data_IF_085021815720
#
_entry.id   IF_085021815720
#
_cell.length_a   1.000
_cell.length_b   1.000
_cell.length_c   1.000
_cell.angle_alpha   90.00
_cell.angle_beta   90.00
_cell.angle_gamma   90.00
#
_symmetry.space_group_name_H-M   'P 1'
#
loop_
_entity.id
_entity.type
_entity.pdbx_description
1 polymer ?
#
# COMPACT_ATOMS: atom_id res chain seq x y z
N UNK A 1 57.68 9.35 39.25
CA UNK A 1 56.00 9.40 40.42
C UNK A 1 55.15 10.22 38.99
N UNK A 2 54.05 8.95 39.55
CA UNK A 2 52.98 8.95 38.33
C UNK A 2 52.00 9.87 39.52
N UNK A 3 50.99 10.18 38.37
CA UNK A 3 49.63 10.82 39.04
C UNK A 3 48.79 9.96 40.48
N UNK A 4 49.23 8.70 40.67
CA UNK A 4 49.10 7.98 41.84
C UNK A 4 49.36 9.02 43.45
N UNK A 5 50.46 9.44 42.98
CA UNK A 5 51.70 9.87 44.03
C UNK A 5 50.81 11.11 44.29
N UNK A 6 50.22 12.25 43.91
CA UNK A 6 49.59 13.20 43.73
C UNK A 6 48.63 13.41 44.07
N UNK A 7 47.50 12.18 44.61
CA UNK A 7 46.53 12.41 44.62
C UNK A 7 45.62 13.28 46.06
N UNK A 8 45.12 14.33 46.51
CA UNK A 8 44.61 15.18 47.65
C UNK A 8 43.52 14.48 48.25
N UNK A 9 42.51 13.57 47.46
CA UNK A 9 41.13 12.89 48.43
C UNK A 9 41.08 12.07 47.72
N UNK A 10 40.75 10.73 48.40
CA UNK A 10 39.86 9.44 47.97
C UNK A 10 38.54 9.69 48.85
N UNK A 11 37.57 9.64 48.17
CA UNK A 11 35.95 8.86 48.63
C UNK A 11 35.47 8.04 47.97
N UNK A 12 34.96 7.30 48.45
CA UNK A 12 33.68 6.27 47.55
C UNK A 12 32.36 6.24 47.91
N UNK A 13 31.54 6.35 47.32
CA UNK A 13 30.13 6.02 47.61
C UNK A 13 29.26 4.66 47.34
N UNK A 14 28.94 4.14 47.57
CA UNK A 14 27.89 2.99 47.47
C UNK A 14 26.56 3.37 47.73
N UNK A 15 25.94 2.32 46.58
CA UNK A 15 24.38 1.89 46.71
C UNK A 15 23.41 2.64 45.11
N UNK A 16 22.17 3.04 45.46
CA UNK A 16 21.38 3.20 44.71
C UNK A 16 22.07 4.90 43.97
N UNK A 17 21.47 5.38 43.26
CA UNK A 17 21.55 6.74 42.63
C UNK A 17 20.80 7.61 43.55
N UNK A 18 21.65 8.68 44.27
CA UNK A 18 21.77 9.64 45.31
C UNK A 18 22.23 9.04 46.71
N UNK A 19 22.18 8.08 46.77
CA UNK A 19 23.16 7.56 48.14
C UNK A 19 24.06 7.91 48.35
N UNK A 20 24.40 7.84 49.79
CA UNK A 20 26.09 8.59 50.38
C UNK A 20 26.16 7.66 51.43
N UNK A 21 25.87 6.51 51.76
CA UNK A 21 26.23 5.10 51.83
C UNK A 21 28.25 4.77 51.66
N UNK A 22 28.95 4.50 52.49
CA UNK A 22 30.13 4.44 52.53
C UNK A 22 30.60 2.80 52.71
N UNK A 23 29.93 1.95 51.76
CA UNK A 23 30.05 0.66 51.94
C UNK A 23 31.39 -0.12 51.33
N UNK A 24 32.47 0.45 51.45
CA UNK A 24 33.72 0.60 50.67
C UNK A 24 35.00 0.63 51.37
N UNK A 25 35.99 0.17 51.53
CA UNK A 25 37.41 0.13 52.09
C UNK A 25 38.18 0.77 50.77
N UNK A 26 38.73 2.27 51.52
CA UNK A 26 40.17 2.47 50.37
C UNK A 26 41.34 2.20 50.77
N UNK A 27 41.94 1.34 50.12
CA UNK A 27 43.65 1.10 50.24
C UNK A 27 44.30 1.87 49.47
N UNK A 28 46.28 1.63 49.19
CA UNK A 28 46.83 1.38 48.34
C UNK A 28 47.83 0.34 48.24
N UNK A 29 47.95 -0.41 46.96
CA UNK A 29 48.73 -1.45 47.51
C UNK A 29 49.76 -1.30 46.98
N UNK A 30 50.59 -2.69 47.08
CA UNK A 30 52.65 -2.22 46.89
C UNK A 30 52.72 -1.63 45.58
N UNK A 31 52.22 -1.27 44.86
CA UNK A 31 52.49 -0.44 43.87
C UNK A 31 52.44 0.80 43.56
N UNK A 32 51.17 1.24 44.96
CA UNK A 32 51.10 3.02 44.84
C UNK A 32 49.73 2.80 44.57
N UNK A 33 48.70 2.05 44.00
CA UNK A 33 47.43 2.03 43.30
C UNK A 33 46.54 2.25 44.28
N UNK A 34 45.89 3.04 44.14
CA UNK A 34 44.56 3.32 45.23
C UNK A 34 43.31 2.09 44.86
N UNK A 35 43.04 1.69 45.45
CA UNK A 35 42.38 0.56 45.70
C UNK A 35 40.92 0.60 46.47
N UNK A 36 39.91 0.52 45.82
CA UNK A 36 38.51 0.32 46.14
C UNK A 36 38.00 -1.02 46.05
N UNK A 37 37.41 -1.34 47.58
CA UNK A 37 36.98 -2.49 48.04
C UNK A 37 35.65 -1.98 48.13
N UNK A 38 34.34 -2.70 47.75
CA UNK A 38 33.13 -3.39 48.22
C UNK A 38 33.22 -3.79 49.59
N UNK A 39 32.44 -3.21 50.74
CA UNK A 39 32.73 -4.27 52.01
C UNK A 39 30.88 -5.40 52.29
N UNK A 40 30.61 -5.32 50.94
CA UNK A 40 29.38 -5.85 51.36
C UNK A 40 28.89 -6.36 49.33
N UNK A 41 28.23 -7.22 49.42
CA UNK A 41 27.59 -7.41 47.41
C UNK A 41 26.73 -6.36 47.08
N UNK A 42 26.93 -5.64 45.95
CA UNK A 42 25.95 -4.93 45.42
C UNK A 42 24.62 -5.57 44.82
N UNK A 43 23.44 -4.83 45.03
CA UNK A 43 21.94 -5.56 44.40
C UNK A 43 22.09 -5.02 43.31
N UNK A 44 21.46 -5.66 41.84
CA UNK A 44 20.92 -5.36 40.90
C UNK A 44 20.67 -3.16 40.91
N UNK A 45 21.27 -2.61 40.49
CA UNK A 45 20.65 -1.34 40.22
C UNK A 45 21.79 -0.12 41.52
N UNK A 46 22.21 -1.16 42.26
CA UNK A 46 23.27 0.00 43.18
C UNK A 46 24.60 -0.67 42.64
N UNK A 47 25.35 0.64 42.68
CA UNK A 47 26.97 0.80 42.57
C UNK A 47 27.58 1.66 43.33
N UNK A 48 29.13 1.73 43.26
CA UNK A 48 30.32 2.34 43.67
C UNK A 48 30.20 3.65 42.71
N UNK A 49 30.60 4.45 43.26
CA UNK A 49 30.82 5.38 42.71
C UNK A 49 32.82 5.97 43.35
N UNK A 50 33.68 6.14 42.88
CA UNK A 50 34.53 6.81 43.14
C UNK A 50 35.04 8.47 42.82
N UNK A 51 35.51 8.86 43.92
CA UNK A 51 35.89 10.24 43.81
C UNK A 51 37.32 10.61 43.75
N UNK A 52 38.52 11.03 42.98
CA UNK A 52 39.36 10.86 43.22
C UNK A 52 39.62 12.28 42.84
N UNK A 53 40.65 12.88 43.56
CA UNK A 53 40.88 14.56 43.39
C UNK A 53 42.55 14.23 43.48
N UNK A 54 42.89 15.32 42.01
CA UNK A 54 44.05 15.89 42.25
C UNK A 54 44.90 17.14 42.28
N UNK A 55 45.76 17.42 41.97
CA UNK A 55 45.99 18.91 41.89
C UNK A 55 45.82 19.48 40.64
N UNK A 56 45.96 20.51 40.13
CA UNK A 56 45.64 21.29 39.18
C UNK A 56 46.61 21.12 38.24
N UNK A 57 46.88 20.83 36.84
CA UNK A 57 47.69 20.75 35.96
C UNK A 57 48.31 19.16 35.71
N UNK A 58 47.67 18.27 36.22
CA UNK A 58 47.58 16.97 35.72
C UNK A 58 46.99 16.53 35.09
N UNK A 59 45.72 16.82 34.50
CA UNK A 59 44.61 16.52 33.82
C UNK A 59 44.15 18.28 32.91
N UNK A 60 44.48 18.00 31.69
CA UNK A 60 44.08 19.53 31.06
C UNK A 60 42.61 19.21 30.32
N UNK A 61 41.72 20.14 30.19
CA UNK A 61 40.84 20.21 29.65
C UNK A 61 41.26 20.04 27.86
N UNK A 62 40.18 19.14 27.75
CA UNK A 62 40.62 19.54 25.86
C UNK A 62 40.37 20.74 25.29
N UNK A 63 41.13 21.30 24.34
CA UNK A 63 41.39 22.52 23.53
C UNK A 63 39.48 22.92 22.96
N UNK A 64 39.42 24.26 22.80
CA UNK A 64 38.81 23.90 21.73
C UNK A 64 38.02 23.29 20.61
N UNK A 65 39.40 23.16 19.81
CA UNK A 65 39.56 22.61 18.56
C UNK A 65 39.67 20.85 18.63
N UNK A 66 39.67 20.46 19.71
CA UNK A 66 39.78 18.98 20.32
C UNK A 66 37.95 18.71 20.63
N UNK A 67 37.70 19.39 21.14
CA UNK A 67 35.80 19.85 21.98
C UNK A 67 35.03 19.59 20.06
N UNK A 68 35.92 20.67 19.50
CA UNK A 68 35.07 20.42 17.83
C UNK A 68 34.91 19.53 17.16
N UNK A 69 36.47 18.66 17.33
CA UNK A 69 36.28 17.47 16.47
C UNK A 69 35.82 16.47 17.19
N UNK A 70 35.77 15.96 18.57
CA UNK A 70 35.37 15.12 19.01
C UNK A 70 33.49 15.29 18.91
N UNK A 71 32.80 16.44 18.96
CA UNK A 71 31.91 17.12 18.44
C UNK A 71 31.15 16.74 17.03
N UNK A 72 32.33 16.54 16.07
CA UNK A 72 32.17 16.08 14.66
C UNK A 72 31.98 14.56 14.90
N UNK A 73 33.16 14.08 15.19
CA UNK A 73 33.01 12.65 15.08
C UNK A 73 31.84 11.52 16.00
N UNK A 74 31.13 12.32 16.94
CA UNK A 74 29.88 11.84 17.60
C UNK A 74 28.85 12.22 16.79
N UNK A 75 28.65 12.88 16.06
CA UNK A 75 27.90 13.71 15.14
C UNK A 75 27.59 13.11 13.46
N UNK A 76 28.57 12.27 13.47
CA UNK A 76 29.51 12.40 12.05
C UNK A 76 28.22 11.37 11.26
N UNK A 77 27.59 10.48 11.64
CA UNK A 77 26.39 9.73 11.07
C UNK A 77 25.24 10.27 10.86
N UNK A 78 24.63 11.25 12.07
CA UNK A 78 23.79 12.06 11.88
C UNK A 78 23.50 12.99 10.71
N UNK A 79 25.35 13.73 10.72
CA UNK A 79 25.28 14.80 9.67
C UNK A 79 25.28 14.27 8.03
N UNK A 80 26.23 12.58 8.03
CA UNK A 80 25.65 11.94 6.68
C UNK A 80 24.34 12.04 6.30
N UNK A 81 23.73 11.43 7.29
CA UNK A 81 22.26 11.31 7.32
C UNK A 81 21.30 12.43 7.12
N UNK A 82 21.54 13.37 7.79
CA UNK A 82 21.07 14.70 7.35
C UNK A 82 21.54 14.94 6.13
N UNK A 83 22.67 15.28 5.51
CA UNK A 83 23.06 15.45 3.88
C UNK A 83 22.44 14.92 2.99
N UNK A 84 22.60 13.36 3.71
CA UNK A 84 21.89 12.30 2.73
C UNK A 84 20.81 13.01 1.66
N UNK A 85 19.82 12.98 3.21
CA UNK A 85 18.02 13.12 2.54
C UNK A 85 18.44 14.48 2.06
N UNK A 86 18.95 15.60 2.07
CA UNK A 86 19.21 16.72 1.30
C UNK A 86 19.11 16.75 0.40
N UNK A 87 20.42 15.42 0.15
CA UNK A 87 20.91 15.41 -1.67
C UNK A 87 19.86 14.57 -2.21
N UNK A 88 19.46 13.46 -1.49
CA UNK A 88 18.23 12.61 -1.78
C UNK A 88 16.85 13.61 -2.13
N UNK A 89 16.94 14.79 -1.63
CA UNK A 89 15.50 15.22 -1.58
C UNK A 89 15.74 16.21 -2.70
N UNK A 90 16.90 16.66 -2.94
CA UNK A 90 17.46 18.19 -4.28
C UNK A 90 17.22 17.14 -5.63
N UNK A 91 17.89 16.08 -5.23
CA UNK A 91 17.88 15.19 -6.63
C UNK A 91 16.53 14.63 -7.12
N UNK A 92 15.67 14.36 -6.32
CA UNK A 92 13.99 13.79 -6.18
C UNK A 92 13.18 15.58 -6.79
N UNK A 93 13.35 16.06 -6.41
CA UNK A 93 13.07 17.63 -6.96
C UNK A 93 13.34 17.69 -7.99
N UNK A 94 14.82 17.49 -8.81
CA UNK A 94 15.02 18.24 -10.05
C UNK A 94 14.13 16.89 -10.61
N UNK A 95 14.62 15.40 -10.64
CA UNK A 95 13.80 14.60 -10.98
C UNK A 95 12.53 15.15 -11.40
N UNK A 96 11.63 15.67 -10.21
CA UNK A 96 10.12 15.55 -10.45
C UNK A 96 9.83 16.99 -11.33
N UNK A 97 10.67 18.04 -11.25
CA UNK A 97 10.35 19.47 -11.93
C UNK A 97 10.93 19.18 -13.68
N UNK A 98 11.56 18.18 -13.37
CA UNK A 98 12.35 17.94 -15.06
C UNK A 98 10.87 16.78 -15.72
N UNK A 99 10.63 16.02 -15.13
CA UNK A 99 9.58 14.82 -16.14
C UNK A 99 8.72 14.30 -14.78
N UNK A 100 8.63 14.27 -13.71
CA UNK A 100 7.13 14.24 -12.93
C UNK A 100 6.05 15.53 -13.12
N UNK A 101 6.39 16.51 -13.54
CA UNK A 101 5.14 17.73 -13.68
C UNK A 101 4.15 16.86 -15.16
N UNK A 102 3.10 17.37 -14.89
CA UNK A 102 2.00 16.48 -16.03
C UNK A 102 2.10 17.84 -16.50
N UNK A 103 2.10 17.59 -17.83
CA UNK A 103 1.58 18.69 -19.21
C UNK A 103 0.25 19.29 -18.45
N UNK A 104 0.25 21.08 -18.94
CA UNK A 104 -0.90 21.48 -18.65
C UNK A 104 -2.08 21.38 -19.12
N UNK A 105 -3.21 21.20 -19.30
CA UNK A 105 -4.30 20.99 -19.27
C UNK A 105 -3.91 21.94 -20.93
N UNK A 106 -4.99 21.53 -21.97
CA UNK A 106 -5.34 22.41 -22.65
C UNK A 106 -7.03 23.06 -22.78
N UNK A 107 -7.52 23.83 -23.45
CA UNK A 107 -8.88 24.28 -23.47
C UNK A 107 -10.03 22.47 -23.57
N UNK A 108 -10.50 22.90 -22.82
CA UNK A 108 -11.50 21.43 -22.64
C UNK A 108 -13.32 22.09 -22.80
N UNK A 109 -13.28 21.09 -24.27
CA UNK A 109 -14.73 22.01 -24.68
C UNK A 109 -15.43 20.55 -24.59
N UNK A 110 -16.93 20.71 -24.38
CA UNK A 110 -17.71 19.57 -24.39
C UNK A 110 -17.78 18.79 -25.52
N UNK A 111 -17.60 17.33 -25.41
CA UNK A 111 -17.71 16.47 -26.71
C UNK A 111 -18.36 15.61 -26.52
N UNK A 112 -19.32 15.50 -27.70
CA UNK A 112 -20.58 14.65 -27.65
C UNK A 112 -20.53 13.20 -28.06
N UNK A 113 -19.48 12.69 -28.09
CA UNK A 113 -18.95 11.73 -28.50
C UNK A 113 -17.81 11.23 -28.28
N UNK A 114 -17.81 9.78 -27.73
CA UNK A 114 -16.34 9.44 -26.48
C UNK A 114 -15.43 9.77 -27.41
N UNK A 115 -14.13 9.89 -27.31
CA UNK A 115 -12.71 9.59 -28.11
C UNK A 115 -12.60 8.43 -29.03
N UNK A 116 -12.31 8.16 -30.45
CA UNK A 116 -12.42 7.33 -31.52
C UNK A 116 -11.00 6.73 -30.92
N UNK A 117 -11.68 4.93 -30.79
CA UNK A 117 -11.16 4.09 -30.08
C UNK A 117 -10.77 3.47 -29.04
N UNK A 118 -11.75 4.35 -27.98
CA UNK A 118 -11.38 4.01 -26.87
C UNK A 118 -12.63 3.45 -25.94
N UNK A 119 -12.67 2.45 -25.80
CA UNK A 119 -13.69 1.77 -24.82
C UNK A 119 -13.48 2.44 -23.43
N UNK A 120 -15.33 2.34 -22.52
CA UNK A 120 -15.28 2.71 -21.59
C UNK A 120 -14.21 2.65 -20.47
N UNK A 121 -13.23 1.49 -20.44
CA UNK A 121 -12.82 0.45 -19.23
C UNK A 121 -11.03 1.28 -19.87
N UNK A 122 -10.74 1.38 -21.09
CA UNK A 122 -9.92 2.15 -21.60
C UNK A 122 -9.76 3.73 -20.85
N UNK A 123 -10.84 4.57 -21.66
CA UNK A 123 -11.23 5.89 -20.63
C UNK A 123 -11.04 6.27 -19.44
N UNK A 124 -11.24 4.75 -18.51
CA UNK A 124 -11.37 5.14 -16.89
C UNK A 124 -9.82 4.98 -16.26
N UNK A 125 -9.35 3.67 -17.58
CA UNK A 125 -7.52 3.53 -17.20
C UNK A 125 -6.82 4.58 -18.00
N UNK A 126 -7.28 5.57 -18.46
CA UNK A 126 -6.49 6.70 -18.77
C UNK A 126 -7.08 7.79 -17.93
N UNK A 127 -7.66 7.98 -17.73
CA UNK A 127 -8.15 9.19 -16.19
C UNK A 127 -7.78 9.11 -15.39
N UNK A 128 -7.94 7.33 -14.68
CA UNK A 128 -6.88 6.93 -13.32
C UNK A 128 -5.42 6.68 -13.68
N UNK A 129 -4.50 6.43 -15.04
CA UNK A 129 -3.46 6.19 -14.82
C UNK A 129 -2.97 4.88 -14.72
N UNK A 130 -4.27 4.10 -14.45
CA UNK A 130 -4.18 2.61 -13.80
C UNK A 130 -5.81 1.65 -13.53
N UNK A 131 -5.41 0.59 -13.63
CA UNK A 131 -6.99 -0.37 -13.40
C UNK A 131 -7.11 -0.32 -12.05
N UNK A 132 -9.02 -0.44 -12.07
CA UNK A 132 -9.50 -0.57 -11.03
C UNK A 132 -10.91 -1.56 -11.12
N UNK A 133 -11.53 -1.80 -10.34
CA UNK A 133 -12.53 -2.43 -10.15
C UNK A 133 -14.01 -1.90 -11.29
N UNK A 134 -13.54 -0.67 -10.89
CA UNK A 134 -14.84 -0.22 -12.06
C UNK A 134 -14.30 0.06 -13.34
N UNK A 135 -13.44 0.17 -13.62
CA UNK A 135 -13.04 -0.44 -15.15
C UNK A 135 -13.73 -1.68 -16.00
N UNK A 136 -13.49 -3.06 -14.70
CA UNK A 136 -14.09 -4.02 -15.25
C UNK A 136 -15.51 -3.96 -15.31
N UNK A 137 -16.57 -3.45 -14.27
CA UNK A 137 -17.89 -3.23 -14.68
C UNK A 137 -17.89 -2.78 -15.44
N UNK A 138 -17.62 -1.34 -16.13
CA UNK A 138 -18.10 -0.91 -17.10
C UNK A 138 -17.47 -1.38 -18.37
N UNK A 139 -16.44 -2.38 -18.46
CA UNK A 139 -15.94 -3.31 -19.57
C UNK A 139 -17.47 -4.19 -19.51
N UNK A 140 -17.88 -4.70 -18.69
CA UNK A 140 -18.81 -5.72 -18.57
C UNK A 140 -19.87 -5.32 -19.25
N UNK A 141 -20.57 -4.05 -18.70
CA UNK A 141 -21.88 -3.26 -18.62
C UNK A 141 -21.67 -2.94 -20.66
N UNK A 142 -20.46 -2.20 -20.79
CA UNK A 142 -19.96 -2.39 -22.27
C UNK A 142 -20.42 -3.53 -23.44
N UNK A 143 -19.83 -4.56 -22.68
CA UNK A 143 -20.09 -6.08 -23.48
C UNK A 143 -21.95 -6.01 -23.48
N UNK A 144 -22.54 -6.11 -22.52
CA UNK A 144 -23.78 -6.11 -22.79
C UNK A 144 -24.76 -5.78 -23.49
N UNK A 145 -24.43 -4.09 -23.57
CA UNK A 145 -25.01 -3.20 -24.39
C UNK A 145 -24.68 -3.07 -25.72
N UNK A 146 -23.22 -3.94 -26.14
CA UNK A 146 -23.18 -4.62 -27.26
C UNK A 146 -23.57 -5.83 -27.68
N UNK A 147 -24.75 -6.40 -27.06
CA UNK A 147 -25.34 -7.90 -27.23
C UNK A 147 -24.69 -8.79 -27.26
N UNK A 148 -22.94 -8.69 -26.59
CA UNK A 148 -22.54 -9.83 -26.45
C UNK A 148 -22.52 -10.85 -25.04
N UNK A 149 -23.30 -10.33 -24.29
CA UNK A 149 -23.49 -11.01 -22.97
C UNK A 149 -25.08 -10.46 -22.60
N UNK A 150 -25.73 -11.09 -21.62
CA UNK A 150 -26.57 -11.15 -20.90
C UNK A 150 -26.63 -10.82 -19.35
N UNK A 151 -26.75 -9.96 -18.43
CA UNK A 151 -26.88 -9.81 -16.90
C UNK A 151 -27.68 -10.48 -16.53
N UNK A 152 -27.62 -11.36 -15.60
CA UNK A 152 -28.99 -11.78 -14.53
C UNK A 152 -28.40 -11.56 -13.53
N UNK A 153 -29.44 -11.06 -12.52
CA UNK A 153 -29.25 -11.09 -11.04
C UNK A 153 -30.26 -12.17 -10.44
N UNK A 154 -30.12 -12.30 -9.49
CA UNK A 154 -31.03 -13.42 -8.85
C UNK A 154 -30.37 -13.26 -7.30
N UNK A 155 -30.80 -12.52 -5.98
CA UNK A 155 -30.92 -12.04 -4.93
C UNK A 155 -29.46 -11.65 -4.50
N UNK A 156 -29.08 -10.88 -5.63
CA UNK A 156 -27.48 -10.22 -5.64
C UNK A 156 -26.25 -10.98 -5.92
N UNK A 157 -26.68 -11.66 -6.78
CA UNK A 157 -25.91 -12.84 -6.87
C UNK A 157 -25.82 -12.51 -8.41
N UNK A 158 -24.70 -12.52 -9.20
CA UNK A 158 -24.88 -12.48 -10.76
C UNK A 158 -24.33 -13.36 -11.79
N UNK A 159 -25.09 -13.36 -12.82
CA UNK A 159 -24.68 -14.45 -14.19
C UNK A 159 -24.47 -13.87 -15.58
N UNK A 160 -23.47 -14.04 -15.47
CA UNK A 160 -23.03 -13.57 -17.16
C UNK A 160 -23.44 -14.83 -17.91
N UNK A 161 -24.42 -14.10 -18.81
CA UNK A 161 -25.42 -15.15 -20.03
C UNK A 161 -24.49 -15.09 -21.35
N UNK A 162 -23.88 -15.64 -22.14
CA UNK A 162 -23.45 -15.53 -23.75
C UNK A 162 -24.58 -15.70 -24.35
N UNK A 163 -24.48 -14.68 -25.34
CA UNK A 163 -25.77 -14.47 -26.67
C UNK A 163 -24.83 -15.00 -28.09
N UNK A 164 -25.53 -15.11 -28.74
CA UNK A 164 -25.20 -15.34 -30.39
C UNK A 164 -24.64 -14.13 -31.10
N UNK A 165 -24.49 -13.40 -30.24
CA UNK A 165 -23.99 -12.02 -31.49
C UNK A 165 -22.64 -11.77 -31.61
N UNK A 166 -22.27 -11.78 -32.73
CA UNK A 166 -21.19 -11.95 -33.85
C UNK A 166 -20.00 -11.03 -32.86
N UNK A 167 -18.81 -11.32 -32.68
CA UNK A 167 -17.41 -10.83 -31.72
C UNK A 167 -17.09 -9.39 -32.42
N UNK A 168 -17.43 -8.99 -34.00
CA UNK A 168 -17.21 -7.65 -34.68
C UNK A 168 -17.70 -6.21 -33.73
N UNK A 169 -17.26 -5.42 -33.77
CA UNK A 169 -16.99 -4.50 -32.66
C UNK A 169 -16.25 -3.92 -31.35
N UNK A 170 -15.77 -5.63 -31.24
CA UNK A 170 -15.10 -5.81 -29.54
C UNK A 170 -13.90 -4.84 -30.05
N UNK A 171 -13.54 -3.93 -28.70
CA UNK A 171 -12.10 -3.43 -28.53
C UNK A 171 -11.28 -5.02 -28.22
N UNK A 172 -9.37 -4.87 -28.27
CA UNK A 172 -8.41 -5.95 -28.18
C UNK A 172 -8.95 -6.24 -27.00
N UNK A 173 -9.24 -5.53 -25.71
CA UNK A 173 -9.09 -5.92 -24.39
C UNK A 173 -10.55 -6.05 -23.74
N UNK A 174 -11.23 -5.72 -24.32
CA UNK A 174 -12.82 -6.28 -23.75
C UNK A 174 -13.02 -7.64 -24.81
N UNK A 175 -12.20 -8.01 -25.45
CA UNK A 175 -12.42 -9.34 -26.99
C UNK A 175 -11.44 -10.31 -26.07
N UNK A 176 -10.67 -9.87 -25.24
CA UNK A 176 -10.00 -10.80 -23.99
C UNK A 176 -10.67 -10.62 -23.17
N UNK A 177 -11.27 -9.74 -22.38
CA UNK A 177 -11.92 -10.31 -21.07
C UNK A 177 -13.11 -11.33 -21.79
N UNK A 178 -13.92 -10.73 -22.93
CA UNK A 178 -15.27 -11.91 -23.25
C UNK A 178 -14.58 -13.24 -23.13
N UNK A 179 -13.67 -13.36 -23.72
CA UNK A 179 -12.72 -14.93 -24.67
C UNK A 179 -12.28 -15.35 -23.11
N UNK A 180 -12.03 -14.80 -22.28
CA UNK A 180 -11.82 -15.77 -20.70
C UNK A 180 -12.50 -15.84 -19.95
N UNK A 181 -13.65 -15.05 -19.72
CA UNK A 181 -15.07 -15.17 -18.80
C UNK A 181 -15.87 -16.39 -19.91
N UNK A 182 -16.11 -16.23 -20.53
CA UNK A 182 -17.18 -17.05 -21.10
C UNK A 182 -16.58 -17.95 -22.34
N UNK A 183 -16.10 -17.29 -23.16
CA UNK A 183 -15.25 -18.79 -24.37
C UNK A 183 -15.84 -19.16 -25.13
N UNK A 184 -16.12 -20.36 -24.94
CA UNK A 184 -16.73 -21.80 -25.02
C UNK A 184 -18.28 -21.83 -24.23
N UNK A 185 -17.94 -21.69 -22.83
CA UNK A 185 -19.15 -21.52 -22.06
C UNK A 185 -20.36 -20.52 -22.46
N UNK A 186 -21.14 -20.99 -22.25
CA UNK A 186 -22.63 -20.38 -22.92
C UNK A 186 -23.20 -19.39 -21.42
N UNK A 187 -22.47 -19.60 -19.88
CA UNK A 187 -22.83 -18.88 -18.90
C UNK A 187 -21.90 -18.79 -17.99
N UNK A 188 -21.58 -17.96 -17.25
CA UNK A 188 -20.28 -17.73 -15.74
C UNK A 188 -21.23 -17.19 -14.91
N UNK A 189 -21.04 -17.75 -13.45
CA UNK A 189 -21.73 -17.22 -12.61
C UNK A 189 -20.58 -16.46 -11.87
N UNK A 190 -21.03 -15.11 -10.97
CA UNK A 190 -19.75 -14.72 -10.54
C UNK A 190 -19.51 -15.05 -8.99
N UNK A 191 -19.43 -16.53 -8.75
CA UNK A 191 -19.21 -17.18 -7.44
C UNK A 191 -17.59 -17.88 -7.13
N UNK A 192 -17.60 -18.14 -6.14
CA UNK A 192 -16.51 -18.70 -5.78
C UNK A 192 -15.68 -20.09 -6.60
N UNK A 193 -16.85 -20.41 -7.11
CA UNK A 193 -16.85 -22.14 -7.49
C UNK A 193 -15.98 -21.58 -9.28
N UNK A 194 -16.13 -20.33 -9.80
CA UNK A 194 -15.54 -19.33 -10.82
C UNK A 194 -14.74 -18.72 -10.51
N UNK A 195 -14.36 -18.58 -9.41
CA UNK A 195 -12.75 -17.42 -9.30
C UNK A 195 -11.78 -17.65 -9.53
N UNK A 196 -11.38 -18.56 -10.19
CA UNK A 196 -9.78 -18.94 -10.72
C UNK A 196 -10.40 -18.34 -11.92
N UNK A 197 -11.24 -18.65 -13.03
CA UNK A 197 -11.78 -18.05 -14.20
C UNK A 197 -12.08 -16.56 -14.14
N UNK A 198 -12.65 -16.05 -12.93
CA UNK A 198 -12.87 -14.45 -12.92
C UNK A 198 -11.22 -13.60 -12.47
N UNK A 199 -10.40 -14.50 -11.49
CA UNK A 199 -9.32 -13.44 -11.66
C UNK A 199 -8.34 -14.15 -12.86
N UNK A 200 -8.42 -14.97 -13.23
CA UNK A 200 -7.44 -15.19 -14.74
C UNK A 200 -7.96 -14.12 -15.60
N UNK A 201 -9.44 -14.20 -16.16
CA UNK A 201 -9.76 -13.34 -16.67
C UNK A 201 -9.86 -11.49 -16.35
N UNK A 202 -9.91 -11.51 -15.66
CA UNK A 202 -9.26 -9.78 -14.70
C UNK A 202 -7.68 -10.07 -14.82
N UNK A 203 -6.60 -10.76 -14.57
CA UNK A 203 -5.55 -10.56 -14.98
C UNK A 203 -5.59 -10.37 -16.06
N UNK A 204 -6.05 -10.91 -17.17
CA UNK A 204 -5.38 -10.87 -18.85
C UNK A 204 -6.16 -9.41 -18.83
N UNK A 205 -7.38 -9.53 -18.45
CA UNK A 205 -7.27 -7.85 -18.90
C UNK A 205 -7.24 -6.80 -18.85
N UNK A 206 -6.66 -6.67 -17.47
CA UNK A 206 -5.65 -5.57 -16.94
C UNK A 206 -3.94 -5.70 -17.31
N UNK A 207 -4.02 -6.90 -17.78
CA UNK A 207 -2.76 -7.00 -18.75
C UNK A 207 -2.66 -6.37 -19.96
N UNK A 208 -3.93 -6.69 -20.87
CA UNK A 208 -4.59 -5.91 -22.25
C UNK A 208 -4.38 -4.38 -22.04
N UNK A 209 -4.65 -3.70 -21.03
CA UNK A 209 -5.29 -2.72 -21.12
C UNK A 209 -3.81 -1.98 -20.97
N UNK A 210 -3.05 -2.43 -19.60
CA UNK A 210 -1.60 -2.39 -19.40
C UNK A 210 -0.60 -2.22 -20.80
N UNK A 211 -1.15 -3.24 -21.36
CA UNK A 211 0.12 -3.45 -22.81
C UNK A 211 -0.38 -2.39 -23.48
N UNK A 212 -1.62 -2.35 -24.05
CA UNK A 212 -1.64 -1.22 -25.62
C UNK A 212 -2.07 0.23 -25.07
N UNK A 213 -2.11 0.50 -23.41
CA UNK A 213 -2.73 2.15 -22.84
C UNK A 213 -1.02 2.37 -22.33
N UNK A 214 -0.52 1.50 -21.49
CA UNK A 214 0.59 1.97 -20.88
C UNK A 214 1.53 2.76 -21.32
N UNK A 215 2.22 2.81 -22.18
CA UNK A 215 3.57 2.98 -22.67
C UNK A 215 3.07 4.50 -23.56
N UNK A 216 1.91 4.13 -24.61
CA UNK A 216 1.40 5.06 -25.10
C UNK A 216 1.12 6.47 -24.31
N UNK A 217 0.29 6.43 -23.11
CA UNK A 217 0.00 7.20 -22.42
C UNK A 217 0.44 8.00 -21.23
N UNK A 218 1.38 7.29 -20.66
CA UNK A 218 1.85 7.28 -19.62
C UNK A 218 3.68 7.13 -19.75
N UNK A 219 4.44 8.10 -18.69
CA UNK A 219 5.56 7.74 -18.85
C UNK A 219 5.62 7.58 -16.73
N UNK A 220 6.30 6.69 -16.86
CA UNK A 220 6.54 6.07 -15.25
C UNK A 220 7.92 6.70 -14.45
N UNK A 221 8.79 6.76 -16.03
CA UNK A 221 10.34 7.64 -15.48
C UNK A 221 10.99 6.94 -15.06
N UNK A 222 11.31 5.73 -15.09
CA UNK A 222 12.00 4.59 -13.87
C UNK A 222 13.46 5.09 -14.07
N UNK A 223 13.93 5.33 -15.16
CA UNK A 223 15.17 5.82 -15.38
C UNK A 223 15.74 7.20 -14.56
N UNK A 224 14.68 7.90 -13.94
CA UNK A 224 14.99 9.16 -13.03
C UNK A 224 14.78 8.56 -11.77
N UNK A 225 13.68 7.23 -11.14
CA UNK A 225 13.83 6.85 -10.14
C UNK A 225 14.86 5.76 -9.75
N UNK A 226 15.02 5.19 -10.23
CA UNK A 226 16.83 4.10 -9.71
C UNK A 226 17.59 4.66 -9.32
N UNK A 227 18.37 5.70 -9.56
CA UNK A 227 19.38 6.49 -8.91
C UNK A 227 19.10 7.32 -7.96
N UNK A 228 17.71 7.60 -7.67
CA UNK A 228 17.33 7.74 -6.12
C UNK A 228 17.42 7.01 -4.85
N UNK A 229 16.99 5.63 -5.40
CA UNK A 229 16.85 4.75 -5.06
C UNK A 229 18.41 3.89 -4.74
N UNK A 230 19.39 4.28 -5.51
CA UNK A 230 20.62 3.88 -5.14
C UNK A 230 21.48 5.30 -4.34
N UNK A 231 20.88 6.22 -4.74
CA UNK A 231 21.31 7.59 -3.40
C UNK A 231 21.14 6.74 -2.08
N UNK A 232 19.72 6.16 -2.41
CA UNK A 232 18.89 6.00 -0.58
C UNK A 232 19.62 4.98 0.30
N UNK A 233 19.77 3.85 -0.69
CA UNK A 233 20.88 2.41 -0.60
C UNK A 233 22.08 3.07 -0.14
N UNK A 234 22.68 4.00 -0.65
CA UNK A 234 24.34 4.73 0.05
C UNK A 234 24.02 5.66 0.92
N UNK A 235 23.01 5.94 0.93
CA UNK A 235 22.80 6.69 2.52
C UNK A 235 22.66 5.63 3.80
N UNK A 236 21.55 5.10 3.50
CA UNK A 236 21.80 3.80 4.62
C UNK A 236 22.81 2.68 5.22
N UNK A 237 23.61 2.81 4.08
CA UNK A 237 25.03 1.89 4.08
C UNK A 237 26.07 3.10 4.88
N UNK A 238 26.05 4.04 4.62
CA UNK A 238 27.14 5.21 5.08
C UNK A 238 26.66 5.23 6.59
N UNK A 239 25.47 5.45 7.01
CA UNK A 239 24.77 5.84 8.30
C UNK A 239 25.03 4.89 9.30
N UNK A 240 25.00 3.38 8.55
CA UNK A 240 25.18 2.08 9.04
C UNK A 240 26.84 1.77 8.98
N UNK A 241 27.38 2.03 8.47
CA UNK A 241 29.36 2.42 8.69
C UNK A 241 29.67 2.77 9.71
N UNK A 242 29.16 4.29 9.88
CA UNK A 242 29.53 5.22 10.72
C UNK A 242 28.85 4.36 12.19
N UNK A 243 27.96 3.95 12.11
CA UNK A 243 27.35 3.28 13.51
C UNK A 243 28.52 2.85 14.59
N UNK A 244 27.97 2.63 15.53
CA UNK A 244 29.26 1.60 17.02
C UNK A 244 29.49 0.75 16.25
N UNK A 245 28.46 -0.14 16.19
CA UNK A 245 28.22 -1.79 15.46
C UNK A 245 27.64 -1.86 14.25
N UNK A 246 28.93 -1.32 13.33
CA UNK A 246 28.79 -1.29 11.71
C UNK A 246 28.23 -2.51 11.33
N UNK A 247 28.88 -3.88 11.80
CA UNK A 247 28.56 -5.33 11.12
C UNK A 247 27.17 -5.29 11.23
N UNK A 248 26.56 -6.00 12.95
CA UNK A 248 25.32 -5.73 12.76
C UNK A 248 24.30 -4.79 12.93
N UNK A 249 24.60 -3.09 12.49
CA UNK A 249 23.70 -2.78 11.84
C UNK A 249 23.74 -3.05 10.69
N UNK A 250 24.53 -2.96 9.37
CA UNK A 250 24.52 -3.75 8.42
C UNK A 250 23.74 -4.87 7.96
N UNK A 251 23.57 -6.21 8.60
CA UNK A 251 23.00 -6.98 8.63
C UNK A 251 20.95 -6.74 8.97
N UNK A 252 21.55 -5.91 10.05
CA UNK A 252 19.90 -5.57 10.55
C UNK A 252 19.08 -4.51 9.33
N UNK A 253 19.53 -3.67 8.49
CA UNK A 253 19.44 -3.13 7.66
C UNK A 253 18.77 -4.10 6.42
N UNK A 254 19.95 -4.88 5.87
CA UNK A 254 19.31 -6.19 4.72
C UNK A 254 18.53 -7.21 5.40
N UNK A 255 18.13 -7.70 6.66
CA UNK A 255 17.39 -8.28 7.26
C UNK A 255 15.98 -7.59 7.28
N UNK A 256 15.94 -6.23 8.10
CA UNK A 256 14.37 -5.55 7.44
C UNK A 256 13.88 -5.12 6.02
N UNK A 257 14.94 -5.42 5.13
CA UNK A 257 14.24 -4.93 4.10
C UNK A 257 13.62 -5.89 3.62
N UNK A 258 13.94 -7.06 3.58
CA UNK A 258 13.37 -8.38 3.10
C UNK A 258 12.03 -8.71 4.65
N UNK A 259 12.15 -8.17 5.61
CA UNK A 259 11.08 -8.38 6.64
C UNK A 259 10.00 -7.81 6.68
N UNK A 260 10.53 -6.30 6.39
CA UNK A 260 9.22 -5.58 6.20
C UNK A 260 8.20 -5.51 4.58
N UNK A 261 8.64 -6.00 3.85
CA UNK A 261 8.26 -6.50 2.65
C UNK A 261 6.55 -7.81 3.02
N UNK A 262 7.70 -8.88 3.83
CA UNK A 262 6.30 -9.61 4.44
C UNK A 262 5.55 -9.40 5.15
N UNK A 263 5.60 -8.81 6.10
CA UNK A 263 4.81 -7.94 7.24
C UNK A 263 3.98 -6.92 6.88
N UNK A 264 4.50 -6.20 5.59
CA UNK A 264 3.68 -4.79 4.40
C UNK A 264 2.55 -5.86 3.40
N UNK A 265 2.68 -7.17 3.34
CA UNK A 265 1.82 -8.28 2.46
C UNK A 265 0.81 -8.60 3.93
N UNK A 266 1.67 -9.57 4.49
CA UNK A 266 0.41 -9.92 5.46
C UNK A 266 -0.33 -9.04 6.79
N UNK A 267 0.22 -7.78 6.88
CA UNK A 267 -0.81 -6.69 7.25
C UNK A 267 -1.72 -6.03 5.91
N UNK A 268 -1.70 -5.78 4.88
CA UNK A 268 -2.08 -5.90 3.75
C UNK A 268 -3.41 -6.75 3.91
N UNK A 269 -2.99 -7.78 3.92
CA UNK A 269 -3.76 -9.36 3.36
C UNK A 269 -4.88 -9.09 4.94
N UNK A 270 -4.49 -8.88 6.37
CA UNK A 270 -4.88 -8.57 7.08
C UNK A 270 -6.28 -7.29 7.10
N UNK A 271 -6.08 -6.42 6.88
CA UNK A 271 -6.81 -5.69 6.23
C UNK A 271 -8.04 -5.36 5.37
N UNK A 272 -7.49 -6.44 4.17
CA UNK A 272 -8.39 -6.65 3.29
C UNK A 272 -9.44 -7.57 3.81
N UNK A 273 -8.92 -8.04 4.63
CA UNK A 273 -9.54 -8.94 4.76
C UNK A 273 -11.02 -8.75 6.12
N UNK A 274 -10.36 -7.89 6.86
CA UNK A 274 -11.42 -6.50 7.44
C UNK A 274 -12.49 -5.91 6.75
N UNK A 275 -11.02 -5.35 5.86
CA UNK A 275 -12.52 -4.83 4.38
C UNK A 275 -13.56 -5.01 3.84
N UNK A 276 -13.78 -6.91 3.92
CA UNK A 276 -14.26 -7.47 3.52
C UNK A 276 -15.22 -7.16 4.60
N UNK A 277 -14.92 -7.72 5.70
CA UNK A 277 -15.66 -8.10 6.83
C UNK A 277 -17.11 -6.71 7.04
N UNK A 278 -16.28 -5.66 7.09
CA UNK A 278 -17.33 -4.24 6.97
C UNK A 278 -18.19 -3.67 5.90
N UNK A 279 -18.06 -4.69 5.16
CA UNK A 279 -18.56 -4.86 3.70
C UNK A 279 -19.51 -5.08 3.77
N UNK A 280 -19.89 -6.62 4.35
CA UNK A 280 -20.64 -7.58 4.46
C UNK A 280 -20.18 -8.80 3.73
N UNK A 281 -19.23 -8.75 3.00
CA UNK A 281 -18.36 -9.62 2.90
C UNK A 281 -18.27 -11.35 3.28
N UNK A 282 -18.82 -12.06 2.54
CA UNK A 282 -18.61 -13.26 2.97
C UNK A 282 -17.68 -14.68 3.48
N UNK A 283 -16.25 -13.59 3.71
CA UNK A 283 -15.37 -13.82 5.03
C UNK A 283 -15.73 -13.65 6.39
N UNK A 284 -16.17 -14.77 6.91
CA UNK A 284 -16.95 -14.63 8.16
C UNK A 284 -15.80 -13.92 9.38
N UNK A 285 -15.77 -13.05 10.13
CA UNK A 285 -15.34 -12.70 11.07
C UNK A 285 -14.60 -13.74 11.99
N UNK A 286 -13.96 -14.55 12.07
CA UNK A 286 -13.29 -15.47 12.07
C UNK A 286 -12.02 -15.75 11.35
N UNK A 287 -11.98 -15.59 10.03
CA UNK A 287 -10.80 -15.14 9.10
C UNK A 287 -10.12 -14.32 9.37
N UNK A 288 -10.84 -12.69 9.61
CA UNK A 288 -10.73 -11.64 9.70
C UNK A 288 -9.29 -11.53 11.23
N UNK A 289 -9.99 -12.36 11.90
CA UNK A 289 -9.69 -12.58 13.25
C UNK A 289 -8.16 -13.52 12.73
N UNK A 290 -8.26 -14.46 12.57
CA UNK A 290 -7.49 -15.33 12.61
C UNK A 290 -6.15 -15.10 11.52
N UNK A 291 -6.14 -14.40 10.46
CA UNK A 291 -4.99 -13.52 10.02
C UNK A 291 -4.79 -12.22 10.65
N UNK A 292 -5.33 -11.68 11.14
CA UNK A 292 -5.07 -10.67 11.87
C UNK A 292 -3.97 -11.31 13.65
N UNK A 293 -4.13 -12.63 14.01
CA UNK A 293 -3.73 -13.31 14.97
C UNK A 293 -2.34 -13.92 14.23
N UNK A 294 -2.48 -14.33 13.29
CA UNK A 294 -0.96 -14.38 12.71
C UNK A 294 -0.23 -13.49 11.97
N UNK A 295 -0.67 -12.36 11.58
CA UNK A 295 -0.04 -11.30 11.75
C UNK A 295 0.75 -10.88 12.79
N UNK A 296 0.37 -10.81 13.47
CA UNK A 296 0.84 -9.99 15.18
C UNK A 296 2.34 -10.24 15.43
N UNK A 297 2.85 -11.52 15.22
CA UNK A 297 3.75 -12.22 15.58
C UNK A 297 5.14 -11.14 14.85
N UNK A 298 4.92 -11.52 13.51
CA UNK A 298 5.51 -10.93 12.31
C UNK A 298 5.79 -9.32 12.71
N UNK A 299 4.47 -8.56 12.80
CA UNK A 299 4.48 -7.08 13.18
C UNK A 299 5.44 -7.19 14.60
N UNK A 300 5.47 -7.95 15.31
CA UNK A 300 6.27 -7.72 16.98
C UNK A 300 7.64 -8.24 16.11
N UNK A 301 7.84 -8.83 15.48
CA UNK A 301 9.74 -9.47 14.81
C UNK A 301 10.03 -7.43 14.25
N UNK A 302 8.92 -7.02 13.85
CA UNK A 302 9.50 -6.19 12.80
C UNK A 302 9.78 -4.99 13.70
N UNK A 303 8.80 -4.73 14.97
CA UNK A 303 9.41 -3.74 15.90
C UNK A 303 10.24 -4.21 16.81
N UNK A 304 11.08 -5.41 17.03
CA UNK A 304 11.90 -5.85 17.64
C UNK A 304 13.41 -5.54 16.87
N UNK A 305 12.76 -5.90 15.46
CA UNK A 305 14.48 -5.11 14.73
C UNK A 305 14.62 -3.95 14.54
N UNK A 306 13.67 -2.95 14.55
CA UNK A 306 13.40 -1.55 14.54
C UNK A 306 14.65 -1.58 15.67
N UNK A 307 14.06 -1.97 16.88
CA UNK A 307 14.84 -1.81 18.31
C UNK A 307 16.11 -1.84 18.41
N UNK A 308 16.45 -3.14 17.71
CA UNK A 308 17.36 -3.95 17.88
C UNK A 308 18.16 -3.09 16.95
N UNK A 309 17.80 -2.36 15.43
CA UNK A 309 18.69 -1.17 14.55
C UNK A 309 19.12 -0.45 15.80
N UNK A 310 17.93 0.33 16.74
CA UNK A 310 18.68 1.61 16.81
C UNK A 310 19.22 1.33 18.29
N UNK A 311 19.37 0.13 18.58
CA UNK A 311 20.68 -0.36 20.07
C UNK A 311 21.64 -0.71 18.91
N UNK A 312 21.84 -0.80 18.10
CA UNK A 312 22.76 -1.53 17.61
C UNK A 312 23.72 -0.05 16.57
N UNK A 313 22.43 0.84 16.29
CA UNK A 313 23.37 1.92 15.51
C UNK A 313 23.11 3.25 16.02
N UNK A 314 21.63 4.12 16.21
CA UNK A 314 20.93 5.09 17.41
C UNK A 314 19.44 5.15 16.42
N UNK A 315 19.14 5.72 17.45
CA UNK A 315 17.73 6.06 17.17
C UNK A 315 17.22 6.96 15.68
N UNK A 316 18.29 7.85 16.11
CA UNK A 316 18.66 8.59 14.67
C UNK A 316 18.79 8.12 13.12
N UNK A 317 19.38 7.02 13.40
CA UNK A 317 19.22 5.92 11.96
C UNK A 317 17.72 5.31 11.69
N UNK A 318 16.99 4.66 12.22
CA UNK A 318 15.66 4.86 12.45
C UNK A 318 14.98 5.80 11.63
N UNK A 319 15.19 7.16 12.54
CA UNK A 319 14.15 7.95 11.74
C UNK A 319 14.99 8.39 10.08
N UNK A 320 16.06 8.69 9.96
CA UNK A 320 16.89 8.31 8.48
C UNK A 320 16.17 7.35 7.39
N UNK A 321 16.10 6.13 8.25
CA UNK A 321 15.24 5.07 7.36
C UNK A 321 13.94 5.38 6.95
N UNK A 322 13.15 5.98 7.88
CA UNK A 322 11.93 6.04 7.65
C UNK A 322 11.56 7.28 6.54
N UNK A 323 12.34 8.51 6.73
CA UNK A 323 12.43 9.26 5.80
C UNK A 323 12.81 8.95 4.54
N UNK A 324 14.00 8.03 4.56
CA UNK A 324 14.43 7.88 2.93
C UNK A 324 13.19 7.29 2.61
N UNK A 325 12.84 6.12 3.29
CA UNK A 325 11.62 5.12 2.54
C UNK A 325 10.61 5.84 2.39
N UNK A 326 9.88 7.30 2.88
CA UNK A 326 9.28 7.67 2.86
C UNK A 326 8.78 8.69 1.69
N UNK A 327 10.45 9.44 1.18
CA UNK A 327 10.64 10.14 0.09
C UNK A 327 10.51 9.16 -0.95
N UNK A 328 11.23 7.42 -0.90
CA UNK A 328 11.82 6.65 -2.02
C UNK A 328 9.74 6.81 -2.87
N UNK A 329 8.74 6.35 -1.73
CA UNK A 329 7.38 5.85 -2.02
C UNK A 329 6.64 7.15 -2.48
N UNK A 330 6.60 8.49 -2.10
CA UNK A 330 6.40 9.84 -2.35
C UNK A 330 6.79 10.26 -3.98
N UNK A 331 8.54 9.51 -4.53
CA UNK A 331 8.57 10.32 -5.61
C UNK A 331 8.23 9.33 -6.67
N UNK A 332 8.02 8.02 -6.17
CA UNK A 332 7.68 6.93 -6.89
C UNK A 332 6.37 6.82 -7.76
N UNK A 333 5.49 7.55 -6.80
CA UNK A 333 4.03 8.22 -6.95
C UNK A 333 4.15 9.46 -8.03
N UNK A 334 5.29 10.38 -7.55
CA UNK A 334 4.75 11.75 -8.03
C UNK A 334 5.76 12.06 -9.35
N UNK A 335 7.00 11.01 -9.38
CA UNK A 335 7.22 10.91 -10.92
C UNK A 335 6.49 10.39 -12.31
N UNK A 336 5.33 9.63 -11.85
CA UNK A 336 4.78 8.85 -12.58
C UNK A 336 3.99 10.45 -13.47
N UNK A 337 4.12 9.90 -14.97
CA UNK A 337 3.57 11.37 -15.41
C UNK A 337 2.55 11.05 -17.12
N UNK A 338 1.85 11.58 -17.51
CA UNK A 338 1.05 11.47 -18.17
C UNK A 338 2.04 11.89 -19.88
N UNK A 339 2.12 11.36 -20.92
CA UNK A 339 2.53 11.84 -22.30
C UNK A 339 1.89 12.90 -22.32
N UNK A 340 2.48 13.80 -23.79
CA UNK A 340 1.48 15.21 -23.99
C UNK A 340 0.36 14.48 -25.44
N UNK A 341 0.65 13.23 -25.54
CA UNK A 341 -0.70 12.39 -26.26
C UNK A 341 -1.50 11.65 -25.32
N UNK A 342 -1.01 11.14 -24.43
CA UNK A 342 -1.52 11.08 -22.95
C UNK A 342 -2.60 12.44 -22.67
N UNK A 343 -1.62 13.51 -22.60
CA UNK A 343 -2.81 14.73 -21.77
C UNK A 343 -3.83 15.19 -22.54
N UNK A 344 -3.77 15.13 -24.01
CA UNK A 344 -4.50 15.34 -24.79
C UNK A 344 -5.82 14.64 -24.93
N UNK A 345 -5.69 13.00 -24.74
CA UNK A 345 -6.62 11.97 -24.52
C UNK A 345 -7.61 12.36 -23.49
N UNK A 346 -7.14 12.70 -22.13
CA UNK A 346 -7.47 12.51 -21.26
C UNK A 346 -8.46 14.23 -21.52
N UNK A 347 -7.80 15.51 -22.10
CA UNK A 347 -8.33 16.47 -22.08
C UNK A 347 -9.80 16.02 -23.14
N UNK A 348 -9.95 15.43 -23.71
CA UNK A 348 -10.75 14.43 -24.81
C UNK A 348 -11.29 14.24 -23.80
N UNK A 349 -10.77 12.95 -22.94
CA UNK A 349 -12.07 12.11 -22.00
C UNK A 349 -12.67 13.30 -20.84
N UNK A 350 -12.26 14.23 -20.64
CA UNK A 350 -12.95 15.22 -19.86
C UNK A 350 -14.07 16.08 -20.43
N UNK A 351 -13.56 16.55 -21.85
CA UNK A 351 -14.58 17.28 -22.46
C UNK A 351 -15.98 16.24 -22.38
N UNK A 352 -16.30 14.95 -22.74
CA UNK A 352 -16.67 13.80 -23.02
C UNK A 352 -17.69 13.82 -21.51
N UNK A 353 -16.53 13.84 -20.79
CA UNK A 353 -17.69 13.94 -18.99
C UNK A 353 -17.93 14.93 -18.65
N UNK A 354 -17.38 15.86 -19.37
CA UNK A 354 -18.66 17.19 -19.52
C UNK A 354 -20.15 17.05 -19.44
N UNK A 355 -19.93 16.60 -20.97
CA UNK A 355 -20.85 16.39 -21.35
C UNK A 355 -21.69 14.97 -20.87
N UNK A 356 -21.58 13.83 -20.30
CA UNK A 356 -22.21 13.28 -19.53
C UNK A 356 -22.93 13.70 -18.10
N UNK A 357 -22.22 15.00 -17.98
CA UNK A 357 -22.47 15.51 -16.00
C UNK A 357 -23.48 17.03 -16.36
N UNK A 358 -24.01 17.19 -17.75
CA UNK A 358 -24.58 18.14 -17.70
C UNK A 358 -25.89 17.75 -17.42
N UNK A 359 -26.42 18.76 -16.27
CA UNK A 359 -27.90 18.40 -15.62
C UNK A 359 -29.28 18.63 -16.51
N UNK A 360 -29.94 18.79 -16.51
CA UNK A 360 -31.55 18.87 -17.60
C UNK A 360 -31.28 20.60 -17.48
N UNK A 361 -31.08 20.97 -16.99
CA UNK A 361 -31.19 22.11 -16.36
C UNK A 361 -29.88 23.66 -17.23
N UNK A 362 -28.96 22.72 -17.18
CA UNK A 362 -27.87 22.79 -17.60
C UNK A 362 -27.95 22.76 -19.05
N UNK A 363 -28.65 22.14 -19.68
CA UNK A 363 -28.82 21.95 -21.43
C UNK A 363 -29.49 23.03 -22.25
N UNK A 364 -30.02 23.85 -21.20
CA UNK A 364 -30.51 24.81 -21.68
C UNK A 364 -29.49 25.72 -23.07
N UNK A 365 -28.01 25.80 -21.99
CA UNK A 365 -26.84 26.76 -22.86
C UNK A 365 -26.01 25.87 -23.76
N UNK A 366 -26.58 24.23 -24.34
CA UNK A 366 -26.41 24.00 -24.98
C UNK A 366 -27.10 24.02 -26.76
N UNK A 367 -25.95 24.19 -27.47
CA UNK A 367 -26.22 24.47 -28.96
C UNK A 367 -27.14 23.26 -29.54
N UNK A 368 -27.14 22.37 -29.59
CA UNK A 368 -27.62 21.08 -29.91
C UNK A 368 -28.26 20.21 -29.25
N UNK A 369 -29.55 20.32 -29.42
CA UNK A 369 -30.70 19.20 -28.18
C UNK A 369 -30.33 18.13 -28.91
N UNK A 370 -30.46 17.20 -28.07
CA UNK A 370 -30.25 15.70 -28.10
C UNK A 370 -31.52 15.07 -28.22
N UNK A 371 -31.51 14.02 -29.25
CA UNK A 371 -32.77 13.36 -28.59
C UNK A 371 -32.77 12.11 -27.94
N UNK A 372 -33.19 12.73 -26.88
CA UNK A 372 -33.23 11.75 -25.49
C UNK A 372 -34.05 10.45 -26.07
N UNK A 373 -33.29 9.21 -26.50
CA UNK A 373 -33.85 7.63 -26.67
C UNK A 373 -33.21 6.85 -25.44
N UNK A 374 -33.92 5.64 -25.30
CA UNK A 374 -33.47 4.63 -24.80
C UNK A 374 -31.97 4.18 -24.90
N UNK A 375 -31.76 4.07 -26.35
CA UNK A 375 -30.82 3.80 -27.15
C UNK A 375 -29.57 4.59 -26.67
N UNK A 376 -29.89 6.00 -27.17
CA UNK A 376 -28.38 6.55 -26.68
C UNK A 376 -28.47 6.52 -24.84
N UNK A 377 -29.04 6.37 -24.18
CA UNK A 377 -29.30 5.77 -22.61
C UNK A 377 -28.51 5.40 -22.58
N UNK A 378 -28.45 3.78 -23.64
CA UNK A 378 -28.16 2.54 -23.05
C UNK A 378 -26.60 2.20 -24.08
N UNK A 379 -26.27 3.08 -25.23
CA UNK A 379 -24.80 3.74 -25.43
C UNK A 379 -23.86 4.42 -24.78
N UNK A 380 -24.49 5.01 -24.19
CA UNK A 380 -23.57 5.84 -23.16
C UNK A 380 -23.18 5.44 -21.52
N UNK A 381 -23.91 4.82 -21.00
CA UNK A 381 -24.45 4.12 -19.42
C UNK A 381 -22.80 3.64 -19.07
N UNK A 382 -22.37 2.90 -20.20
CA UNK A 382 -20.77 1.86 -19.76
C UNK A 382 -20.08 2.91 -19.62
N UNK A 383 -19.85 3.94 -20.58
CA UNK A 383 -19.21 5.59 -20.30
C UNK A 383 -19.55 6.31 -19.63
N UNK A 384 -20.45 6.77 -19.30
CA UNK A 384 -20.64 7.60 -17.57
C UNK A 384 -20.40 6.93 -16.38
N UNK A 385 -20.41 5.49 -16.14
CA UNK A 385 -19.97 4.41 -15.41
C UNK A 385 -18.42 4.70 -15.25
N UNK A 386 -18.43 4.43 -15.88
CA UNK A 386 -16.11 4.47 -16.54
C UNK A 386 -15.24 5.50 -15.83
N UNK A 387 -16.32 7.10 -16.24
CA UNK A 387 -16.17 8.49 -15.74
C UNK A 387 -16.48 8.99 -14.67
N UNK A 388 -17.60 7.98 -13.43
CA UNK A 388 -18.14 8.25 -12.90
C UNK A 388 -19.20 9.20 -12.30
N UNK A 389 -19.83 9.68 -13.79
CA UNK A 389 -21.34 10.20 -13.62
C UNK A 389 -22.58 9.81 -14.04
N UNK A 390 -22.36 8.41 -13.47
CA UNK A 390 -23.52 7.76 -14.08
C UNK A 390 -24.71 8.29 -13.27
N UNK A 391 -25.18 8.98 -12.15
CA UNK A 391 -25.89 9.30 -11.58
C UNK A 391 -26.69 10.55 -12.63
N UNK A 392 -25.60 11.25 -13.12
CA UNK A 392 -25.98 12.64 -13.73
C UNK A 392 -26.35 11.93 -15.42
N UNK A 393 -26.08 11.14 -15.49
CA UNK A 393 -26.69 10.66 -17.16
C UNK A 393 -27.61 9.80 -16.68
N UNK A 394 -27.97 9.22 -15.75
CA UNK A 394 -29.27 8.53 -15.27
C UNK A 394 -30.52 9.61 -15.16
N UNK A 395 -30.28 10.64 -14.87
CA UNK A 395 -30.89 11.75 -14.01
C UNK A 395 -31.75 12.39 -15.00
N UNK A 396 -30.65 12.66 -16.20
CA UNK A 396 -31.01 13.65 -17.63
C UNK A 396 -31.94 12.68 -18.24
N UNK A 397 -32.19 11.29 -18.42
CA UNK A 397 -33.08 10.55 -18.79
C UNK A 397 -34.29 10.07 -17.70
N UNK A 398 -34.30 10.66 -16.63
CA UNK A 398 -35.52 10.25 -15.71
C UNK A 398 -36.59 10.21 -16.44
N UNK A 399 -37.05 11.69 -17.06
CA UNK A 399 -38.40 11.66 -17.72
C UNK A 399 -39.02 10.63 -18.59
N UNK A 400 -37.71 10.19 -19.60
CA UNK A 400 -38.42 9.38 -20.50
C UNK A 400 -38.12 7.44 -19.84
N UNK A 401 -37.45 7.90 -19.16
CA UNK A 401 -37.51 6.15 -18.45
C UNK A 401 -38.83 6.24 -17.62
N UNK A 402 -39.13 7.30 -17.08
CA UNK A 402 -40.40 7.69 -16.10
C UNK A 402 -41.63 7.44 -17.40
N UNK A 403 -41.69 8.30 -18.19
CA UNK A 403 -42.96 8.49 -19.10
C UNK A 403 -43.54 7.12 -20.48
N UNK A 404 -42.73 6.60 -20.49
CA UNK A 404 -42.67 5.57 -21.20
C UNK A 404 -43.75 4.19 -20.48
N UNK A 405 -44.17 4.10 -19.40
CA UNK A 405 -44.78 3.76 -18.61
C UNK A 405 -45.73 3.73 -18.31
N UNK A 406 -47.20 2.05 -18.98
CA UNK A 406 -48.06 2.13 -18.44
C UNK A 406 -47.91 1.40 -17.47
N UNK A 407 -48.77 1.32 -16.43
CA UNK A 407 -48.62 0.76 -14.93
C UNK A 407 -48.37 -0.91 -15.03
N UNK A 408 -49.22 -1.74 -15.98
CA UNK A 408 -48.97 -2.99 -16.18
C UNK A 408 -47.97 -3.37 -16.67
N UNK A 409 -46.89 -2.45 -17.11
CA UNK A 409 -45.52 -3.71 -17.99
C UNK A 409 -44.04 -3.33 -16.96
N UNK A 410 -44.70 -2.71 -15.87
CA UNK A 410 -43.00 -2.78 -15.07
C UNK A 410 -41.90 -1.93 -15.31
N UNK A 411 -41.93 -0.91 -15.56
CA UNK A 411 -40.59 -0.08 -15.59
C UNK A 411 -40.20 -0.40 -16.99
N UNK A 412 -39.26 0.55 -17.40
CA UNK A 412 -37.79 0.25 -17.86
C UNK A 412 -37.06 -0.75 -17.55
N UNK A 413 -36.96 -1.41 -18.54
CA UNK A 413 -35.98 -2.87 -18.43
C UNK A 413 -35.09 -2.98 -19.42
N UNK A 414 -33.72 -2.81 -19.74
CA UNK A 414 -32.71 -3.04 -20.57
C UNK A 414 -32.94 -4.50 -21.40
N UNK A 415 -32.99 -4.60 -21.92
CA UNK A 415 -32.83 -5.98 -22.93
C UNK A 415 -31.63 -7.09 -22.74
N UNK A 416 -30.21 -6.43 -21.92
CA UNK A 416 -28.83 -7.00 -21.68
C UNK A 416 -29.59 -7.05 -20.07
N UNK A 417 -30.06 -6.93 -19.17
CA UNK A 417 -30.56 -6.60 -17.93
C UNK A 417 -31.93 -7.82 -17.69
N UNK A 418 -31.51 -8.87 -16.61
CA UNK A 418 -32.97 -9.52 -15.87
C UNK A 418 -32.26 -9.75 -14.87
N UNK A 419 -33.50 -8.93 -13.71
CA UNK A 419 -33.41 -8.94 -12.68
C UNK A 419 -34.94 -8.64 -11.74
N UNK A 420 -34.44 -8.56 -10.12
CA UNK A 420 -35.33 -8.23 -9.10
C UNK A 420 -36.09 -6.92 -9.21
N UNK A 421 -34.36 -6.11 -9.15
CA UNK A 421 -34.53 -4.58 -8.93
C UNK A 421 -35.18 -4.10 -10.06
N UNK A 422 -36.06 -3.00 -9.63
CA UNK A 422 -36.74 -1.99 -10.57
C UNK A 422 -35.65 -0.62 -10.94
N UNK A 423 -35.53 -0.83 -12.46
CA UNK A 423 -33.76 0.29 -12.76
C UNK A 423 -34.25 0.97 -12.78
N UNK A 424 -35.63 1.92 -12.59
CA UNK A 424 -36.38 3.47 -12.21
C UNK A 424 -35.50 3.99 -11.06
N UNK A 425 -35.34 3.58 -9.48
CA UNK A 425 -35.29 4.28 -8.12
C UNK A 425 -33.98 3.93 -8.26
N UNK A 426 -32.74 3.02 -8.54
CA UNK A 426 -31.79 2.96 -8.17
C UNK A 426 -30.55 2.89 -9.02
N UNK A 427 -30.99 3.14 -10.46
CA UNK A 427 -30.22 2.69 -11.62
C UNK A 427 -28.89 3.23 -12.01
N UNK A 428 -28.16 2.54 -12.47
CA UNK A 428 -26.50 2.53 -12.79
C UNK A 428 -26.03 2.48 -12.19
N UNK A 429 -25.90 3.06 -11.05
CA UNK A 429 -24.49 3.08 -9.73
C UNK A 429 -24.46 2.14 -8.25
N UNK A 430 -25.49 1.78 -7.94
CA UNK A 430 -26.28 0.99 -7.42
C UNK A 430 -25.73 -0.31 -8.54
N UNK A 431 -26.15 -0.92 -9.93
CA UNK A 431 -26.02 -1.86 -10.45
C UNK A 431 -24.37 -1.99 -10.61
N UNK A 432 -23.57 -0.99 -10.46
CA UNK A 432 -22.06 -1.14 -10.80
C UNK A 432 -21.25 -1.06 -9.20
N UNK A 433 -21.88 -0.60 -8.62
CA UNK A 433 -21.12 -0.92 -6.92
C UNK A 433 -21.58 -2.73 -6.71
N UNK A 434 -22.88 -2.56 -6.61
CA UNK A 434 -22.88 -4.68 -6.37
C UNK A 434 -22.32 -5.23 -7.11
N UNK A 435 -22.44 -5.28 -8.63
CA UNK A 435 -21.79 -5.85 -9.38
C UNK A 435 -19.88 -5.81 -9.22
N UNK A 436 -19.70 -4.68 -9.11
CA UNK A 436 -17.93 -4.78 -8.47
C UNK A 436 -17.54 -5.55 -7.02
N UNK A 437 -18.92 -5.47 -6.26
CA UNK A 437 -18.55 -6.76 -5.39
C UNK A 437 -18.61 -8.01 -5.19
N UNK A 438 -19.51 -8.08 -6.70
CA UNK A 438 -19.68 -9.38 -6.75
C UNK A 438 -18.41 -10.19 -7.20
N UNK A 439 -18.16 -9.41 -8.21
CA UNK A 439 -16.28 -10.02 -9.02
C UNK A 439 -15.45 -9.73 -7.29
N UNK A 440 -15.47 -8.87 -6.72
CA UNK A 440 -14.59 -8.73 -5.49
C UNK A 440 -14.97 -9.64 -5.05
N UNK A 441 -15.52 -10.14 -4.07
CA UNK A 441 -15.99 -11.40 -3.65
C UNK A 441 -15.70 -12.85 -4.23
N UNK A 442 -15.91 -13.07 -5.54
CA UNK A 442 -15.73 -13.97 -6.17
C UNK A 442 -14.13 -14.43 -6.38
N UNK A 443 -13.24 -13.25 -6.28
CA UNK A 443 -11.95 -13.19 -6.31
C UNK A 443 -11.08 -12.95 -5.00
N UNK A 444 -12.03 -12.68 -4.34
CA UNK A 444 -11.63 -12.87 -2.98
C UNK A 444 -11.78 -14.23 -2.03
N UNK A 445 -12.06 -15.19 -2.93
CA UNK A 445 -12.63 -16.29 -2.35
C UNK A 445 -11.53 -17.72 -2.71
N UNK A 446 -10.77 -17.05 -3.74
CA UNK A 446 -9.91 -18.26 -4.16
C UNK A 446 -8.37 -17.76 -3.56
N UNK A 447 -8.35 -16.95 -2.72
CA UNK A 447 -6.94 -16.60 -2.20
C UNK A 447 -7.15 -16.95 -1.02
N UNK A 448 -8.50 -18.22 -0.38
CA UNK A 448 -8.01 -19.13 0.77
C UNK A 448 -7.32 -20.46 0.40
N UNK A 449 -6.30 -20.87 1.19
CA UNK A 449 -5.64 -22.09 0.50
C UNK A 449 -6.97 -23.37 1.11
N UNK A 450 -6.47 -24.48 0.03
CA UNK A 450 -7.52 -25.37 0.41
C UNK A 450 -7.48 -25.98 1.63
N UNK A 451 -9.12 -25.44 2.82
CA UNK A 451 -9.03 -25.76 3.71
C UNK A 451 -9.05 -27.36 3.75
N UNK A 452 -8.18 -28.03 4.35
CA UNK A 452 -8.08 -29.66 4.39
C UNK A 452 -9.17 -30.53 5.30
N UNK A 453 -10.48 -31.05 3.88
CA UNK A 453 -11.34 -31.33 4.63
C UNK A 453 -11.30 -32.83 4.02
N UNK A 454 -10.15 -33.59 4.75
CA UNK A 454 -10.48 -35.21 4.88
C UNK A 454 -9.86 -35.65 6.29
N UNK A 455 -10.38 -36.15 7.08
CA UNK A 455 -10.89 -37.53 7.05
C UNK A 455 -10.19 -38.24 7.58
N UNK A 456 -10.12 -38.90 8.65
CA UNK A 456 -9.41 -40.04 8.97
C UNK A 456 -8.11 -40.77 9.70
N UNK A 457 -8.34 -41.43 10.87
CA UNK A 457 -7.52 -41.79 11.57
C UNK A 457 -6.32 -41.82 13.04
N UNK A 458 -7.09 -42.51 13.66
CA UNK A 458 -6.31 -42.27 14.88
C UNK A 458 -4.80 -42.99 15.37
N UNK A 459 -4.07 -42.86 16.66
CA UNK A 459 -3.09 -43.06 16.76
C UNK A 459 -2.67 -42.97 17.74
N UNK A 460 -2.75 -43.30 19.07
CA UNK A 460 -2.53 -43.13 20.67
C UNK A 460 -0.83 -42.93 20.77
N UNK A 461 -0.14 -41.85 21.61
CA UNK A 461 0.99 -42.86 21.80
C UNK A 461 1.33 -42.59 23.08
N UNK A 462 1.87 -43.67 24.12
CA UNK A 462 2.49 -42.99 25.68
C UNK A 462 3.21 -43.68 25.58
N UNK A 463 3.52 -42.81 26.89
CA UNK A 463 5.20 -43.12 27.11
C UNK A 463 6.51 -42.22 26.63
N UNK A 464 7.17 -41.22 27.42
CA UNK A 464 7.20 -41.43 28.90
C UNK A 464 8.72 -40.99 29.41
N UNK A 465 8.98 -40.55 30.48
CA UNK A 465 10.35 -40.56 31.19
C UNK A 465 11.59 -39.77 30.93
N UNK A 466 11.41 -38.48 31.67
CA UNK A 466 12.74 -38.55 31.63
C UNK A 466 12.87 -37.11 32.68
N UNK A 467 13.24 -36.68 33.71
CA UNK A 467 14.53 -37.30 34.66
C UNK A 467 15.75 -36.60 35.47
N UNK A 468 15.24 -35.68 35.94
CA UNK A 468 16.21 -35.43 37.52
C UNK A 468 17.12 -34.58 37.29
N UNK A 469 17.49 -33.76 38.49
CA UNK A 469 18.82 -33.49 38.73
C UNK A 469 19.36 -31.67 38.17
N UNK A 470 19.97 -30.67 39.34
CA UNK A 470 19.74 -30.99 40.86
C UNK A 470 20.75 -29.87 41.53
N UNK A 471 20.76 -29.28 42.25
CA UNK A 471 22.00 -28.46 43.36
C UNK A 471 22.03 -27.48 42.66
N UNK A 472 22.26 -26.11 43.42
CA UNK A 472 23.13 -26.24 45.22
C UNK A 472 24.19 -25.54 45.04
N UNK A 473 24.47 -24.75 46.19
CA UNK A 473 25.09 -23.21 45.51
C UNK A 473 26.85 -23.92 45.47
N UNK A 474 27.98 -22.46 45.35
CA UNK A 474 28.58 -22.10 45.79
C UNK A 474 28.39 -20.75 46.12
#
# INVERSE_FOLDING_TARGET
KGAGDKILEKEAYTGSYGSKLQDCRISTDSQGNSVFETTRTLAPGEGMTIVVLWPKGLVYEPTSSEKAKLLLEDNLSLLVGIGGILLLFLYYMIAWVKVGKDPAPGPIAPMYEPPDGLSPAAMRYIERMGFDKKAMSAAILNLAVKGKLKIEEEDGDYTLIKTDGNREGLSPEEARLFTKLLGIRDEIALERENALTIQTAMQAFQKSLKTHFMKKYFKKNTGWFVPGVLISILILVAVALLSRLAVPSLFMLLWLSGWTAGVLALGGAAFSSWKAVFKGGGKGIGGAIGMTVFFLPFLAGEIVGIFMLGKSSSYTAIAILLIVLGMDALFYWLLKAPTLFGRREMDKIEGFKLFLSVSEKDEMNFRTPISKTPELFEKYLPYALALGVENQWADRFASILNTELTPEQGGYRPTWYSGTANWGALGAAGFASSLSSSFSSAVSSSSVPPGSSSGGGGGGFSGGGGGGGGGGGF
#
